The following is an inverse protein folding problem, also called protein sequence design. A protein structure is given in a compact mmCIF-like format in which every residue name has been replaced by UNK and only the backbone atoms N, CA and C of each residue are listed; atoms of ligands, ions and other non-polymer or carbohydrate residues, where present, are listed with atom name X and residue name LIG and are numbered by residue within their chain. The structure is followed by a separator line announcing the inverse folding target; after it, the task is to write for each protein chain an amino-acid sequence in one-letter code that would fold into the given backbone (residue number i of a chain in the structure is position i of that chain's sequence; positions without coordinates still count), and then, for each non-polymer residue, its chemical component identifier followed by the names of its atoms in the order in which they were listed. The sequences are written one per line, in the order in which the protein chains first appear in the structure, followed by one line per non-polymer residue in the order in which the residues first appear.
data_IF_368287783986
#
_entry.id   IF_368287783986
#
_cell.length_a   1.000
_cell.length_b   1.000
_cell.length_c   1.000
_cell.angle_alpha   90.00
_cell.angle_beta   90.00
_cell.angle_gamma   90.00
#
_symmetry.space_group_name_H-M   'P 1'
#
loop_
_entity.id
_entity.type
_entity.pdbx_description
1 polymer ?
#
# COMPACT_ATOMS: atom_id res chain seq x y z
N UNK A 1 40.82 -10.28 -12.73
CA UNK A 1 40.87 -8.81 -12.13
C UNK A 1 41.09 -9.13 -10.79
N UNK A 2 42.01 -8.32 -10.06
CA UNK A 2 42.51 -8.34 -8.98
C UNK A 2 41.02 -7.80 -8.14
N UNK A 3 40.55 -8.95 -6.91
CA UNK A 3 39.51 -9.03 -6.29
C UNK A 3 38.97 -7.24 -5.55
N UNK A 4 38.27 -6.81 -5.13
CA UNK A 4 38.36 -5.63 -4.72
C UNK A 4 38.28 -5.32 -3.23
N UNK A 5 39.42 -4.34 -2.39
CA UNK A 5 40.39 -4.41 -1.43
C UNK A 5 39.17 -4.16 -0.49
N UNK A 6 38.29 -3.50 -0.69
CA UNK A 6 37.26 -3.21 -0.31
C UNK A 6 35.43 -3.62 -0.13
N UNK A 7 34.91 -4.55 -1.62
CA UNK A 7 34.15 -5.53 -1.29
C UNK A 7 35.16 -6.71 -1.66
N UNK A 8 35.74 -7.35 -0.44
CA UNK A 8 36.76 -8.69 -0.28
C UNK A 8 35.19 -9.62 -1.23
N UNK A 9 35.81 -10.63 -2.35
CA UNK A 9 34.66 -11.15 -2.89
C UNK A 9 34.52 -12.55 -1.74
N UNK A 10 35.28 -12.66 -0.55
CA UNK A 10 34.99 -13.69 0.43
C UNK A 10 34.07 -13.54 1.59
N UNK A 11 32.79 -14.28 0.40
CA UNK A 11 31.53 -14.41 1.29
C UNK A 11 31.85 -15.77 2.45
N UNK A 12 31.41 -15.58 3.64
CA UNK A 12 31.75 -16.32 4.26
C UNK A 12 31.35 -17.57 4.09
N UNK A 13 32.24 -18.73 4.59
CA UNK A 13 31.81 -19.94 3.85
C UNK A 13 30.68 -20.69 4.67
N UNK A 14 29.83 -21.41 4.34
CA UNK A 14 28.55 -21.67 4.66
C UNK A 14 28.99 -22.10 6.26
N UNK A 15 28.18 -21.64 7.37
CA UNK A 15 28.20 -22.57 8.74
C UNK A 15 29.07 -21.58 9.30
N UNK A 16 29.85 -20.33 8.60
CA UNK A 16 30.46 -20.47 9.55
C UNK A 16 30.26 -18.49 9.87
N UNK A 17 29.15 -17.78 9.31
CA UNK A 17 28.31 -16.69 9.97
C UNK A 17 26.82 -16.86 9.42
N UNK A 18 25.82 -17.28 10.56
CA UNK A 18 24.75 -17.30 10.72
C UNK A 18 23.69 -16.69 9.56
N UNK A 19 23.95 -15.28 9.93
CA UNK A 19 23.63 -14.27 9.24
C UNK A 19 23.85 -14.86 7.40
N UNK A 20 25.04 -14.78 7.26
CA UNK A 20 25.45 -15.18 5.93
C UNK A 20 24.90 -16.17 5.54
N UNK A 21 24.17 -17.58 6.03
CA UNK A 21 23.85 -18.72 5.67
C UNK A 21 21.91 -18.54 5.61
N UNK A 22 21.65 -17.31 6.69
CA UNK A 22 20.32 -17.01 6.35
C UNK A 22 19.80 -16.44 5.15
N UNK A 23 20.66 -15.89 4.58
CA UNK A 23 20.69 -15.16 3.32
C UNK A 23 21.10 -15.94 2.23
N UNK A 24 21.83 -17.03 2.31
CA UNK A 24 21.99 -17.75 1.10
C UNK A 24 20.77 -18.69 1.26
N UNK A 25 19.53 -19.30 2.00
CA UNK A 25 18.60 -19.73 2.81
C UNK A 25 17.82 -18.83 1.78
N UNK A 26 17.32 -17.49 2.21
CA UNK A 26 16.17 -16.92 1.30
C UNK A 26 16.68 -16.55 0.02
N UNK A 27 17.65 -16.61 -0.82
CA UNK A 27 17.88 -15.97 -2.10
C UNK A 27 18.13 -17.33 -2.81
N UNK A 28 18.39 -18.96 -2.11
CA UNK A 28 18.71 -20.08 -2.78
C UNK A 28 19.97 -20.01 -3.64
N UNK A 29 19.94 -20.00 -5.19
CA UNK A 29 20.63 -20.18 -6.06
C UNK A 29 21.25 -18.93 -6.12
N UNK A 30 20.82 -18.11 -6.48
CA UNK A 30 20.98 -16.28 -6.03
C UNK A 30 22.80 -16.31 -5.19
N UNK A 31 22.92 -16.74 -4.33
CA UNK A 31 23.42 -16.65 -3.33
C UNK A 31 23.78 -15.43 -3.06
N UNK A 32 25.22 -15.03 -2.12
CA UNK A 32 25.45 -14.31 -1.54
C UNK A 32 26.48 -12.90 -2.80
N UNK A 33 25.92 -11.74 -2.98
CA UNK A 33 26.18 -10.67 -3.64
C UNK A 33 27.76 -9.53 -2.85
N UNK A 34 27.63 -9.09 -4.07
CA UNK A 34 29.13 -7.87 -3.46
C UNK A 34 28.37 -6.94 -2.40
N UNK A 35 26.96 -6.76 -2.44
CA UNK A 35 26.02 -6.02 -1.57
C UNK A 35 26.43 -7.24 0.13
N UNK A 36 26.40 -7.72 0.01
CA UNK A 36 26.44 -8.79 1.34
C UNK A 36 28.09 -8.91 1.82
N UNK A 37 28.81 -9.07 1.13
CA UNK A 37 30.03 -9.03 1.25
C UNK A 37 30.98 -7.77 2.16
N UNK A 38 30.12 -6.31 1.27
CA UNK A 38 30.50 -5.33 2.06
C UNK A 38 29.77 -5.06 3.58
N UNK A 39 28.34 -5.80 3.52
CA UNK A 39 27.55 -5.63 4.94
C UNK A 39 27.88 -6.65 6.09
N UNK A 40 28.88 -7.29 5.52
CA UNK A 40 29.17 -8.27 6.72
C UNK A 40 30.96 -7.94 7.35
N UNK A 41 31.27 -7.47 6.61
CA UNK A 41 32.99 -6.79 6.77
C UNK A 41 32.78 -5.01 7.33
N UNK A 42 32.68 -5.50 8.64
CA UNK A 42 32.69 -3.72 9.71
C UNK A 42 31.34 -2.70 9.56
N UNK A 43 30.86 -3.13 8.52
CA UNK A 43 29.60 -2.16 8.67
C UNK A 43 28.82 -2.38 9.53
N UNK A 44 27.78 -4.24 9.47
CA UNK A 44 27.50 -4.71 10.48
C UNK A 44 28.27 -4.24 12.49
N UNK A 45 29.52 -4.09 12.02
CA UNK A 45 29.49 -3.67 13.67
C UNK A 45 29.72 -1.74 14.06
N UNK A 46 30.01 -1.20 12.88
CA UNK A 46 29.55 0.70 12.97
C UNK A 46 28.12 0.58 13.67
N UNK A 47 27.51 0.07 12.42
CA UNK A 47 25.26 0.58 12.76
C UNK A 47 24.48 -0.36 13.23
N UNK A 48 25.04 -1.33 14.16
CA UNK A 48 24.87 -2.18 15.03
C UNK A 48 25.33 -0.79 16.18
N UNK A 49 26.40 -0.77 16.73
CA UNK A 49 27.07 0.10 18.10
C UNK A 49 26.02 1.59 17.88
N UNK A 50 26.10 2.19 16.42
CA UNK A 50 25.04 3.61 16.44
C UNK A 50 23.44 2.98 16.69
N UNK A 51 22.75 2.09 16.70
CA UNK A 51 21.92 1.53 16.63
C UNK A 51 21.35 1.42 18.23
N UNK A 52 22.66 0.62 19.30
CA UNK A 52 21.85 -0.32 19.99
C UNK A 52 23.22 -0.21 21.11
N UNK A 53 24.04 0.75 21.12
CA UNK A 53 25.53 1.28 22.67
C UNK A 53 25.40 2.62 22.66
N UNK A 54 24.43 3.74 21.89
CA UNK A 54 24.06 4.74 22.35
C UNK A 54 22.94 4.67 24.06
N UNK A 55 23.44 6.05 24.21
CA UNK A 55 22.48 6.72 25.26
C UNK A 55 21.41 7.49 24.60
N UNK A 56 21.09 8.30 23.75
CA UNK A 56 20.09 8.86 22.81
C UNK A 56 18.89 7.86 22.99
N UNK A 57 17.92 8.43 23.55
CA UNK A 57 16.39 8.06 23.44
C UNK A 57 16.33 7.54 22.09
N UNK A 58 15.50 6.36 21.87
CA UNK A 58 14.97 5.63 21.18
C UNK A 58 14.57 6.08 20.03
N UNK A 59 13.34 6.80 20.59
CA UNK A 59 12.35 7.66 19.72
C UNK A 59 13.17 8.54 19.23
N UNK A 60 14.29 9.80 20.20
CA UNK A 60 14.99 10.69 19.57
C UNK A 60 15.98 10.14 18.15
N UNK A 61 16.38 9.03 18.44
CA UNK A 61 17.39 8.22 17.39
C UNK A 61 16.62 7.99 16.08
N UNK A 62 15.51 7.38 16.83
CA UNK A 62 14.73 6.66 15.18
C UNK A 62 13.94 7.65 14.40
N UNK A 63 13.43 8.96 15.25
CA UNK A 63 13.33 10.14 14.63
C UNK A 63 14.12 11.16 13.24
N UNK A 64 15.68 11.15 14.17
CA UNK A 64 16.50 11.34 13.33
C UNK A 64 16.73 10.69 12.02
N UNK A 65 17.00 9.05 12.25
CA UNK A 65 17.25 8.35 11.09
C UNK A 65 16.17 8.04 10.24
N UNK A 66 14.57 8.52 10.79
CA UNK A 66 13.61 8.50 9.64
C UNK A 66 13.57 9.93 9.25
N UNK A 67 13.91 10.77 9.71
CA UNK A 67 14.00 12.18 9.08
C UNK A 67 14.95 12.41 8.04
N UNK A 68 16.24 11.43 7.89
CA UNK A 68 17.33 11.44 7.19
C UNK A 68 16.69 10.76 5.98
N UNK A 69 15.97 9.56 6.18
CA UNK A 69 15.36 9.00 4.86
C UNK A 69 14.00 9.75 4.52
N UNK A 70 13.57 10.18 4.79
CA UNK A 70 12.54 11.46 4.04
C UNK A 70 13.19 12.54 3.08
N UNK A 71 14.13 12.90 3.94
CA UNK A 71 15.03 14.23 2.93
C UNK A 71 15.40 13.47 2.22
N UNK A 72 16.23 12.08 2.08
CA UNK A 72 17.06 11.85 1.11
C UNK A 72 16.14 10.42 -0.03
N UNK A 73 15.14 10.78 0.15
CA UNK A 73 14.04 9.93 -0.71
C UNK A 73 14.45 8.29 -0.25
N UNK A 74 14.82 7.75 0.52
CA UNK A 74 15.51 6.59 0.77
C UNK A 74 14.10 5.81 1.32
N UNK A 75 13.28 5.29 0.47
CA UNK A 75 11.90 4.10 1.39
C UNK A 75 12.70 3.14 2.07
N UNK A 76 13.28 2.62 1.14
CA UNK A 76 13.88 1.50 2.06
C UNK A 76 14.52 1.79 3.71
N UNK A 77 15.03 2.69 3.74
CA UNK A 77 16.00 2.70 5.11
C UNK A 77 14.72 3.55 5.87
N UNK A 78 13.78 4.15 5.70
CA UNK A 78 12.48 4.59 6.12
C UNK A 78 11.59 2.78 6.89
N UNK A 79 10.97 1.88 5.29
CA UNK A 79 10.49 0.76 5.71
C UNK A 79 11.00 0.45 7.16
N UNK A 80 12.52 -0.01 6.98
CA UNK A 80 13.13 -1.05 7.83
C UNK A 80 13.01 -0.55 9.23
N UNK A 81 13.06 1.46 9.56
CA UNK A 81 12.98 1.75 11.13
C UNK A 81 12.02 2.56 11.33
N UNK A 82 10.26 2.95 10.52
CA UNK A 82 9.59 3.12 10.92
C UNK A 82 8.69 2.40 12.19
N UNK A 83 8.84 0.68 11.99
CA UNK A 83 8.39 -0.20 13.11
C UNK A 83 9.55 -0.33 14.02
N UNK A 84 10.65 0.33 14.33
CA UNK A 84 11.41 0.36 14.91
C UNK A 84 11.54 1.70 15.98
N UNK A 85 11.32 2.81 15.24
CA UNK A 85 10.76 4.25 15.61
C UNK A 85 9.24 3.64 16.63
N UNK A 86 8.02 3.17 15.91
CA UNK A 86 7.38 2.69 16.51
C UNK A 86 7.27 2.08 18.25
N UNK A 87 8.32 0.91 17.94
CA UNK A 87 8.43 0.26 18.83
C UNK A 87 9.61 1.06 20.10
N UNK A 88 10.09 1.78 19.57
CA UNK A 88 10.63 2.89 20.77
C UNK A 88 9.79 4.45 21.03
N UNK A 89 8.22 4.55 20.51
CA UNK A 89 7.52 5.19 21.49
C UNK A 89 7.02 6.35 20.23
N UNK A 90 7.41 6.25 19.01
CA UNK A 90 7.29 7.03 18.15
C UNK A 90 5.48 6.73 17.64
N UNK A 91 4.70 7.82 17.39
CA UNK A 91 3.11 7.86 17.03
C UNK A 91 2.78 8.07 15.77
N UNK A 92 2.03 7.61 15.34
CA UNK A 92 1.52 7.82 13.71
C UNK A 92 1.48 9.32 13.69
N UNK A 93 0.85 10.05 14.28
CA UNK A 93 0.76 11.59 14.22
C UNK A 93 2.33 12.23 14.30
N UNK A 94 3.40 11.90 14.99
CA UNK A 94 5.09 12.25 15.35
C UNK A 94 5.39 12.21 13.76
N UNK A 95 5.02 10.29 13.81
CA UNK A 95 5.93 10.14 12.27
C UNK A 95 5.00 10.59 10.68
N UNK A 96 4.13 11.23 10.96
CA UNK A 96 3.70 12.06 9.34
C UNK A 96 4.34 13.38 9.81
N UNK A 97 4.50 13.61 10.89
CA UNK A 97 5.60 15.33 10.78
C UNK A 97 7.23 14.89 10.87
N UNK A 98 7.14 14.11 11.13
CA UNK A 98 9.03 12.85 10.94
C UNK A 98 9.04 13.12 8.95
N UNK A 99 7.97 12.38 8.46
CA UNK A 99 7.57 12.19 7.25
C UNK A 99 7.63 13.33 6.16
N UNK A 100 6.99 14.62 6.85
CA UNK A 100 6.62 15.53 5.96
C UNK A 100 8.06 16.14 6.23
N UNK A 101 8.60 16.54 4.83
CA UNK A 101 9.81 17.44 4.68
C UNK A 101 9.35 18.99 4.41
N UNK A 102 8.64 19.32 3.48
CA UNK A 102 7.61 20.55 3.18
C UNK A 102 8.11 21.73 4.66
N UNK A 103 8.01 21.12 5.48
CA UNK A 103 7.66 22.28 6.56
C UNK A 103 8.68 21.86 7.74
N UNK A 104 9.19 22.53 8.76
CA UNK A 104 9.29 22.16 9.81
C UNK A 104 8.80 22.20 11.33
N UNK A 105 8.56 21.45 12.14
CA UNK A 105 7.57 22.10 12.72
C UNK A 105 7.86 22.78 14.02
N UNK A 106 6.48 23.49 14.28
CA UNK A 106 6.84 24.77 15.23
C UNK A 106 6.26 24.19 16.71
N UNK A 107 6.37 24.90 17.91
CA UNK A 107 6.21 25.00 19.24
C UNK A 107 4.43 24.54 19.29
N UNK A 108 3.86 23.61 20.12
CA UNK A 108 2.55 23.71 20.75
C UNK A 108 2.28 22.07 19.76
N UNK A 109 3.17 21.54 19.20
CA UNK A 109 2.84 20.41 18.12
C UNK A 109 2.99 19.16 19.18
N UNK A 110 2.75 18.07 18.08
CA UNK A 110 3.05 16.52 18.54
C UNK A 110 4.18 16.18 19.37
N UNK A 111 5.70 17.01 18.61
CA UNK A 111 6.52 16.43 18.90
C UNK A 111 7.60 17.48 20.25
N UNK A 112 7.83 16.73 21.07
CA UNK A 112 8.96 17.47 22.27
C UNK A 112 9.67 18.04 21.75
N UNK A 113 10.14 19.55 22.47
CA UNK A 113 10.98 20.44 22.54
C UNK A 113 12.40 19.33 21.92
N UNK A 114 12.72 18.61 22.54
CA UNK A 114 14.40 17.44 22.11
C UNK A 114 14.01 17.05 20.67
N UNK A 115 12.62 16.43 20.53
CA UNK A 115 12.31 15.66 19.22
C UNK A 115 12.40 16.75 18.01
N UNK A 116 11.91 17.77 18.18
CA UNK A 116 12.00 19.11 17.39
C UNK A 116 12.93 19.57 16.91
N UNK A 117 13.63 20.10 18.15
CA UNK A 117 15.32 20.49 17.43
C UNK A 117 16.23 19.20 17.00
N UNK A 118 16.21 17.84 17.62
CA UNK A 118 16.43 16.63 16.81
C UNK A 118 16.22 16.60 15.51
N UNK A 119 14.97 16.74 15.53
CA UNK A 119 14.18 16.67 13.88
C UNK A 119 15.28 18.07 12.85
N UNK A 120 15.16 18.97 13.21
CA UNK A 120 15.85 20.34 12.35
C UNK A 120 16.89 19.89 12.83
N UNK A 121 17.71 19.76 13.50
CA UNK A 121 19.19 19.49 13.36
C UNK A 121 19.40 18.49 12.23
N UNK A 122 18.83 17.09 12.32
CA UNK A 122 18.83 15.84 10.98
C UNK A 122 18.84 16.92 9.58
N UNK A 123 17.54 17.47 9.32
CA UNK A 123 17.67 17.90 8.42
C UNK A 123 18.36 18.80 7.89
N UNK A 124 18.91 19.81 8.48
CA UNK A 124 19.82 21.21 8.41
C UNK A 124 21.30 20.40 7.74
N UNK A 125 21.68 18.81 9.16
CA UNK A 125 22.86 18.46 8.72
C UNK A 125 22.58 17.97 7.80
N UNK A 126 21.84 17.16 7.21
CA UNK A 126 21.29 16.18 5.55
C UNK A 126 21.52 17.09 4.78
N UNK A 127 21.17 18.41 4.39
CA UNK A 127 20.72 19.37 3.14
C UNK A 127 21.53 20.09 3.25
N UNK A 128 22.36 20.54 4.32
CA UNK A 128 23.56 21.67 3.81
C UNK A 128 24.92 21.11 4.90
N UNK A 129 25.04 19.83 5.39
CA UNK A 129 26.07 19.57 6.11
C UNK A 129 26.25 20.31 7.42
N UNK A 130 26.76 22.15 6.97
CA UNK A 130 26.65 23.17 8.29
C UNK A 130 25.47 23.37 8.60
N UNK A 131 25.47 22.73 10.16
CA UNK A 131 23.89 23.48 10.79
C UNK A 131 24.32 24.79 12.01
N UNK A 132 23.13 25.46 11.59
CA UNK A 132 23.30 26.61 12.15
C UNK A 132 23.64 26.58 13.64
N UNK A 133 24.38 27.82 14.04
CA UNK A 133 24.49 27.95 15.66
C UNK A 133 23.47 28.14 16.64
N UNK A 134 22.22 28.37 15.96
CA UNK A 134 20.82 28.15 16.35
C UNK A 134 19.92 27.10 16.85
N UNK A 135 20.22 26.29 15.87
CA UNK A 135 19.96 25.23 16.10
C UNK A 135 20.72 23.94 16.68
N UNK A 136 22.41 24.01 16.39
CA UNK A 136 22.80 23.58 17.33
C UNK A 136 22.68 24.10 18.71
N UNK A 137 22.49 25.25 19.25
CA UNK A 137 22.64 25.37 20.41
C UNK A 137 20.91 25.24 20.92
N UNK A 138 19.98 25.03 20.50
CA UNK A 138 18.37 24.57 20.51
C UNK A 138 18.64 22.85 21.26
N UNK A 139 19.87 22.26 20.27
CA UNK A 139 19.43 20.90 20.12
C UNK A 139 20.82 20.44 21.69
N UNK A 140 21.69 21.34 21.80
CA UNK A 140 22.75 21.14 23.04
C UNK A 140 21.66 21.49 24.37
N UNK A 141 21.02 22.55 24.62
CA UNK A 141 20.47 22.81 25.78
C UNK A 141 18.95 21.33 25.56
N UNK A 142 18.50 21.11 24.69
CA UNK A 142 17.60 20.21 25.00
C UNK A 142 17.87 18.91 24.96
N UNK A 143 19.33 18.76 25.21
CA UNK A 143 20.53 17.18 25.34
C UNK A 143 20.49 18.03 26.74
N UNK A 144 20.19 18.75 27.52
CA UNK A 144 20.78 19.01 29.19
C UNK A 144 22.45 19.66 29.23
N UNK A 145 22.65 20.38 27.90
CA UNK A 145 24.23 20.14 27.59
C UNK A 145 25.11 18.79 27.88
N UNK A 146 24.50 17.66 27.33
CA UNK A 146 25.41 16.39 27.25
C UNK A 146 25.70 16.60 26.05
N UNK A 147 27.40 16.74 26.05
CA UNK A 147 28.62 16.64 24.79
C UNK A 147 28.27 15.40 24.42
N UNK A 148 28.59 14.23 25.20
CA UNK A 148 28.02 13.01 24.77
C UNK A 148 27.20 12.34 23.71
N UNK A 149 25.98 12.85 24.30
CA UNK A 149 24.76 12.64 23.25
C UNK A 149 24.74 13.94 22.23
N UNK A 150 25.27 15.37 22.43
CA UNK A 150 25.02 15.76 20.93
C UNK A 150 25.85 15.14 19.89
N UNK A 151 27.46 14.26 20.45
CA UNK A 151 27.83 14.00 19.56
C UNK A 151 27.34 12.23 19.18
N UNK A 152 26.85 12.32 19.97
CA UNK A 152 25.92 10.72 19.22
C UNK A 152 25.06 11.00 18.46
N UNK A 153 23.68 12.18 19.03
CA UNK A 153 22.85 12.59 17.70
C UNK A 153 23.65 13.25 16.45
N UNK A 154 24.83 13.21 16.11
CA UNK A 154 25.74 13.87 14.97
C UNK A 154 26.36 12.55 14.43
N UNK A 155 26.48 11.80 15.57
CA UNK A 155 27.19 9.94 14.99
C UNK A 155 25.55 9.64 13.84
N UNK A 156 24.62 9.72 14.88
CA UNK A 156 23.75 8.94 14.20
C UNK A 156 23.06 9.38 12.74
N UNK A 157 23.02 10.77 12.47
CA UNK A 157 22.72 11.67 11.47
C UNK A 157 23.52 11.09 9.99
N UNK A 158 24.82 11.35 10.60
CA UNK A 158 26.37 11.37 9.60
C UNK A 158 26.11 9.70 9.15
N UNK A 159 25.94 8.60 9.98
CA UNK A 159 26.05 7.75 9.31
C UNK A 159 24.39 6.95 8.55
N UNK A 160 23.26 7.56 9.06
CA UNK A 160 22.06 7.62 7.89
C UNK A 160 21.89 7.66 6.65
N UNK A 161 23.20 9.24 7.02
CA UNK A 161 23.32 9.97 5.65
C UNK A 161 24.08 9.43 5.00
N UNK A 162 24.61 8.63 5.13
CA UNK A 162 25.62 7.70 4.55
C UNK A 162 25.19 6.09 3.94
N UNK A 163 24.40 5.37 4.90
CA UNK A 163 23.36 4.67 4.61
C UNK A 163 22.68 5.00 3.99
N UNK A 164 21.98 5.72 3.53
CA UNK A 164 20.66 6.45 2.59
C UNK A 164 21.59 6.58 1.32
N UNK A 165 22.49 6.84 0.96
CA UNK A 165 23.52 7.19 -0.36
C UNK A 165 23.24 6.10 -1.12
N UNK A 166 24.56 4.98 0.00
CA UNK A 166 24.39 3.94 -0.48
C UNK A 166 23.21 2.73 -0.79
N UNK A 167 22.39 2.85 0.12
CA UNK A 167 21.24 1.69 -0.67
C UNK A 167 20.51 2.35 -1.65
N UNK A 168 20.36 3.93 -1.96
CA UNK A 168 19.84 4.40 -2.90
C UNK A 168 21.29 4.00 -4.49
N UNK A 169 22.09 4.10 -4.25
CA UNK A 169 23.10 4.03 -5.27
C UNK A 169 23.19 2.72 -5.86
N UNK A 170 22.94 1.46 -4.93
CA UNK A 170 23.01 0.29 -5.27
C UNK A 170 21.88 -0.16 -5.69
N UNK A 171 20.70 0.50 -4.98
CA UNK A 171 18.86 0.36 -5.85
C UNK A 171 18.74 -1.07 -4.80
N UNK A 172 19.28 -1.00 -3.28
CA UNK A 172 19.15 -1.91 -2.75
C UNK A 172 17.47 -1.83 -2.53
N UNK A 173 17.20 -3.53 -2.82
CA UNK A 173 15.69 -4.00 -2.38
C UNK A 173 14.85 -3.33 -3.88
N UNK A 174 15.15 -2.87 -5.07
CA UNK A 174 14.72 -2.42 -6.31
C UNK A 174 13.74 -1.17 -6.04
N UNK A 175 14.35 -0.49 -5.01
CA UNK A 175 13.20 0.96 -4.44
C UNK A 175 14.06 1.75 -4.45
N UNK A 176 14.72 2.25 -5.62
CA UNK A 176 15.50 4.02 -5.89
C UNK A 176 14.26 4.47 -6.06
N UNK A 177 13.62 4.49 -6.94
CA UNK A 177 12.51 5.25 -7.29
C UNK A 177 11.55 5.56 -6.36
N UNK A 178 11.36 4.10 -5.67
CA UNK A 178 10.13 4.30 -4.35
C UNK A 178 9.91 5.73 -3.77
N UNK A 179 8.83 6.14 -3.70
CA UNK A 179 8.15 7.23 -2.94
C UNK A 179 8.38 6.62 -1.05
N UNK A 180 9.08 7.18 -0.56
CA UNK A 180 9.10 7.32 1.42
C UNK A 180 7.47 7.20 1.65
N UNK A 181 7.05 6.05 2.13
CA UNK A 181 5.51 5.89 2.45
C UNK A 181 5.47 6.53 3.32
N UNK A 182 3.24 7.42 3.44
CA UNK A 182 3.13 8.01 4.37
C UNK A 182 2.47 6.90 5.43
N UNK A 183 3.46 7.12 6.75
CA UNK A 183 3.03 6.33 8.06
C UNK A 183 1.19 6.41 8.02
N UNK A 184 0.82 5.53 8.45
CA UNK A 184 -0.53 5.01 8.92
C UNK A 184 -0.54 3.87 9.99
N UNK A 185 -1.50 3.69 11.36
CA UNK A 185 -1.85 3.01 11.92
C UNK A 185 -2.34 1.50 11.17
N UNK A 186 -1.70 0.62 11.19
CA UNK A 186 -2.23 -0.63 10.30
C UNK A 186 -2.76 -1.54 11.29
N UNK A 187 -3.67 -2.56 10.93
CA UNK A 187 -4.46 -3.46 11.34
C UNK A 187 -5.29 -4.22 10.23
N UNK A 188 -5.10 -5.85 10.96
CA UNK A 188 -5.40 -6.81 10.47
C UNK A 188 -7.19 -7.29 11.36
N UNK A 189 -7.63 -7.61 10.35
CA UNK A 189 -9.41 -7.87 10.75
C UNK A 189 -9.57 -9.48 10.16
N UNK A 190 -10.34 -10.12 11.09
CA UNK A 190 -11.30 -11.18 10.44
C UNK A 190 -12.61 -11.25 10.78
N UNK A 191 -13.30 -10.75 9.75
CA UNK A 191 -14.50 -10.45 10.19
C UNK A 191 -15.59 -11.74 9.98
N UNK A 192 -16.22 -12.53 11.06
CA UNK A 192 -17.32 -13.59 10.33
C UNK A 192 -18.10 -13.31 9.39
N UNK A 193 -18.66 -14.05 9.15
CA UNK A 193 -20.01 -13.96 8.09
C UNK A 193 -21.46 -14.47 8.80
N UNK A 194 -21.86 -13.58 8.87
CA UNK A 194 -23.61 -13.79 9.51
C UNK A 194 -23.79 -15.32 9.72
N UNK A 195 -23.77 -15.11 8.72
CA UNK A 195 -24.63 -16.99 7.88
C UNK A 195 -23.62 -18.22 8.27
N UNK A 196 -22.29 -17.95 8.63
CA UNK A 196 -21.41 -18.84 8.73
C UNK A 196 -20.36 -18.61 9.49
N UNK A 197 -20.44 -18.76 11.08
CA UNK A 197 -18.88 -17.96 11.68
C UNK A 197 -17.37 -18.66 11.52
N UNK A 198 -17.64 -19.66 11.31
CA UNK A 198 -16.19 -20.20 10.74
C UNK A 198 -15.44 -19.66 9.55
N UNK A 199 -16.62 -19.15 8.34
CA UNK A 199 -15.97 -18.34 7.51
C UNK A 199 -16.04 -16.66 7.67
N UNK A 200 -15.00 -16.07 6.65
CA UNK A 200 -14.82 -14.93 7.37
C UNK A 200 -14.35 -13.82 6.13
N UNK A 201 -14.26 -12.51 5.86
CA UNK A 201 -14.09 -11.80 5.19
C UNK A 201 -12.66 -10.90 5.92
N UNK A 202 -11.06 -10.99 5.35
CA UNK A 202 -10.23 -10.24 5.64
C UNK A 202 -10.54 -8.77 5.38
N UNK A 203 -9.80 -8.31 6.20
CA UNK A 203 -9.80 -6.52 5.88
C UNK A 203 -8.71 -6.38 6.80
N UNK A 204 -7.91 -5.38 5.89
CA UNK A 204 -6.96 -4.15 6.47
C UNK A 204 -7.27 -2.68 6.82
N UNK A 205 -6.71 -2.25 7.82
CA UNK A 205 -6.98 -0.86 7.70
C UNK A 205 -5.99 -0.28 8.02
N UNK A 206 -5.86 1.18 6.92
CA UNK A 206 -5.08 1.64 7.28
C UNK A 206 -5.43 3.36 7.71
N UNK A 207 -4.93 4.01 9.21
CA UNK A 207 -5.18 4.59 10.04
C UNK A 207 -4.70 6.19 9.84
N UNK A 208 -5.01 7.10 8.75
CA UNK A 208 -4.09 8.23 9.38
C UNK A 208 -4.13 9.27 10.64
N UNK A 209 -5.74 9.28 10.84
CA UNK A 209 -6.05 10.37 11.93
C UNK A 209 -7.56 9.56 12.41
N UNK A 210 -7.72 9.65 13.24
CA UNK A 210 -9.73 9.76 13.83
C UNK A 210 -10.60 10.37 13.19
N UNK A 211 -10.14 11.56 12.65
CA UNK A 211 -10.99 12.81 11.72
C UNK A 211 -10.82 12.57 10.01
N UNK A 212 -10.33 11.60 9.64
CA UNK A 212 -9.89 11.86 8.19
C UNK A 212 -10.85 10.49 7.77
N UNK A 213 -11.36 11.22 6.38
CA UNK A 213 -12.82 10.53 5.61
C UNK A 213 -11.87 9.04 5.38
N UNK A 214 -13.05 7.79 5.12
CA UNK A 214 -12.83 6.75 4.54
C UNK A 214 -12.88 6.69 3.22
N UNK A 215 -11.92 5.29 2.49
CA UNK A 215 -12.17 4.92 0.93
C UNK A 215 -12.23 3.57 1.49
N UNK A 216 -12.76 2.65 0.77
CA UNK A 216 -12.89 1.32 0.77
C UNK A 216 -12.64 1.16 -0.66
N UNK A 217 -11.69 -0.41 -0.72
CA UNK A 217 -11.28 -0.46 -1.60
C UNK A 217 -12.15 -2.04 -2.52
N UNK A 218 -12.66 -2.19 -3.64
CA UNK A 218 -13.28 -3.45 -3.81
C UNK A 218 -12.30 -4.06 -4.93
N UNK A 219 -11.81 -5.87 -4.85
CA UNK A 219 -11.12 -5.92 -5.59
C UNK A 219 -11.72 -6.56 -6.71
N UNK A 220 -10.40 -6.73 -8.17
CA UNK A 220 -11.36 -7.62 -9.16
C UNK A 220 -11.03 -9.46 -8.55
N UNK A 221 -11.93 -9.62 -9.36
CA UNK A 221 -11.54 -11.41 -9.19
C UNK A 221 -10.53 -11.33 -9.49
N UNK A 222 -9.58 -13.13 -9.18
CA UNK A 222 -8.55 -13.78 -8.82
C UNK A 222 -7.26 -12.04 -7.84
N UNK A 223 -7.72 -11.56 -7.37
CA UNK A 223 -7.21 -10.58 -6.80
C UNK A 223 -7.17 -10.37 -5.40
N UNK A 224 -6.90 -10.16 -4.53
CA UNK A 224 -6.56 -9.78 -2.98
C UNK A 224 -5.84 -8.20 -2.53
N UNK A 225 -6.12 -8.04 -1.52
CA UNK A 225 -5.65 -6.55 -0.96
C UNK A 225 -4.53 -6.04 -1.19
N UNK A 226 -3.55 -6.74 -1.76
CA UNK A 226 -2.24 -6.24 -2.31
C UNK A 226 -2.31 -5.39 -3.66
N UNK A 227 -3.46 -5.92 -4.32
CA UNK A 227 -3.42 -5.21 -5.13
C UNK A 227 -3.30 -3.82 -5.04
N UNK A 228 -3.71 -3.01 -3.89
CA UNK A 228 -4.06 -1.72 -3.99
C UNK A 228 -2.66 -1.31 -3.33
N UNK A 229 -1.42 -1.38 -2.77
CA UNK A 229 -0.51 -1.03 -2.32
C UNK A 229 -0.08 0.04 -2.97
N UNK A 230 0.26 -0.15 -4.34
CA UNK A 230 0.29 1.25 -5.00
C UNK A 230 -0.01 2.30 -4.69
N UNK A 231 -1.49 2.29 -4.54
CA UNK A 231 -2.07 3.66 -4.31
C UNK A 231 -2.09 4.43 -3.01
N UNK A 232 -1.91 3.40 -2.12
CA UNK A 232 -1.24 3.81 -0.21
C UNK A 232 -0.78 4.77 0.17
N UNK A 233 0.62 5.24 -1.01
CA UNK A 233 1.49 6.20 -0.96
C UNK A 233 0.71 7.40 -1.43
N UNK A 234 -0.48 7.47 -2.50
CA UNK A 234 -0.66 8.91 -2.70
C UNK A 234 -1.77 9.00 -1.54
N UNK A 235 -2.73 7.94 -1.53
CA UNK A 235 -3.78 8.44 -0.61
C UNK A 235 -3.96 8.68 1.01
N UNK A 236 -2.43 8.57 1.71
CA UNK A 236 -2.61 8.39 2.73
C UNK A 236 -1.60 9.78 3.02
N UNK A 237 -1.32 10.48 1.99
CA UNK A 237 -0.50 11.57 2.04
C UNK A 237 -1.39 13.25 1.98
N UNK A 238 -0.93 13.79 3.49
CA UNK A 238 -1.34 15.47 3.03
C UNK A 238 -1.24 15.80 1.88
N UNK A 239 -2.46 17.43 1.38
CA UNK A 239 -2.99 17.70 2.86
C UNK A 239 -4.63 16.85 3.13
N UNK A 240 -4.83 16.10 2.08
CA UNK A 240 -5.90 15.05 1.72
C UNK A 240 -5.79 13.81 1.96
N UNK A 241 -5.67 13.14 3.48
CA UNK A 241 -4.72 11.91 3.59
C UNK A 241 -6.57 11.34 3.91
N UNK A 242 -6.66 10.31 3.28
CA UNK A 242 -8.09 9.34 4.14
C UNK A 242 -7.44 8.10 4.34
N UNK A 243 -8.10 7.58 5.20
CA UNK A 243 -8.42 6.16 6.37
C UNK A 243 -8.73 5.48 4.83
N UNK A 244 -7.91 4.06 4.99
CA UNK A 244 -8.25 3.45 3.83
C UNK A 244 -8.77 1.70 4.62
N UNK A 245 -9.31 1.28 3.61
CA UNK A 245 -10.21 0.22 4.09
C UNK A 245 -9.84 -0.89 2.89
N UNK A 246 -8.76 -1.97 2.84
CA UNK A 246 -8.92 -2.70 2.08
C UNK A 246 -9.83 -4.05 2.35
N UNK A 247 -9.98 -4.95 1.86
CA UNK A 247 -10.91 -6.60 2.01
C UNK A 247 -10.63 -7.32 0.88
N UNK A 248 -9.88 -8.60 1.42
CA UNK A 248 -10.19 -9.49 0.64
C UNK A 248 -11.70 -9.96 -0.19
N UNK A 249 -12.04 -9.77 -1.28
CA UNK A 249 -13.85 -10.88 -1.58
C UNK A 249 -13.82 -12.01 -1.31
N UNK A 250 -15.06 -12.58 -0.90
CA UNK A 250 -15.05 -13.85 -0.46
C UNK A 250 -14.99 -14.81 -1.48
N UNK A 251 -14.01 -15.83 -0.77
CA UNK A 251 -13.05 -16.87 -1.51
C UNK A 251 -11.91 -15.98 -1.81
N UNK A 252 -11.57 -14.86 -2.00
CA UNK A 252 -9.88 -14.30 -2.26
C UNK A 252 -9.09 -14.01 -1.34
N UNK A 253 -7.85 -14.66 -1.57
CA UNK A 253 -7.00 -14.07 -0.91
C UNK A 253 -6.75 -14.59 0.76
N UNK A 254 -7.12 -14.09 1.81
CA UNK A 254 -7.05 -14.57 3.34
C UNK A 254 -8.94 -14.92 3.53
N UNK A 255 -9.35 -14.27 2.68
CA UNK A 255 -10.86 -14.36 2.92
C UNK A 255 -11.41 -16.19 2.82
N UNK A 256 -12.26 -16.39 3.65
CA UNK A 256 -12.61 -17.93 4.04
C UNK A 256 -13.78 -18.01 3.62
N UNK A 257 -14.33 -18.45 2.63
CA UNK A 257 -15.98 -18.96 2.35
C UNK A 257 -16.09 -20.64 1.55
N UNK A 258 -17.03 -20.90 1.50
CA UNK A 258 -17.40 -22.37 0.64
C UNK A 258 -18.46 -22.13 0.03
N UNK A 259 -17.98 -23.17 -0.82
CA UNK A 259 -19.35 -22.92 -2.45
C UNK A 259 -20.55 -23.00 -1.87
N UNK A 260 -20.96 -23.21 -1.17
CA UNK A 260 -22.40 -23.64 -0.23
C UNK A 260 -22.92 -22.28 0.00
N UNK A 261 -22.08 -20.93 0.15
CA UNK A 261 -22.69 -19.58 0.68
C UNK A 261 -23.11 -18.56 -0.90
N UNK A 262 -24.17 -18.42 -0.97
CA UNK A 262 -24.15 -17.48 -2.09
C UNK A 262 -23.56 -16.25 -1.84
N UNK A 263 -22.78 -16.24 -3.96
CA UNK A 263 -22.48 -15.48 -3.88
C UNK A 263 -22.76 -14.69 -5.40
N UNK A 264 -23.65 -13.24 -5.27
CA UNK A 264 -24.06 -12.45 -6.29
C UNK A 264 -23.14 -11.11 -5.88
N UNK A 265 -23.40 -10.05 -6.89
CA UNK A 265 -22.63 -8.71 -6.64
C UNK A 265 -23.58 -7.78 -5.99
N UNK A 266 -24.96 -8.23 -5.40
CA UNK A 266 -25.48 -7.86 -4.25
C UNK A 266 -25.18 -8.07 -3.03
N UNK A 267 -24.77 -9.59 -2.47
CA UNK A 267 -24.04 -10.16 -1.73
C UNK A 267 -22.65 -9.78 -1.15
N UNK A 268 -22.15 -9.60 -2.08
CA UNK A 268 -20.37 -9.14 -1.78
C UNK A 268 -20.77 -7.11 -1.47
N UNK A 269 -21.31 -6.83 -2.01
CA UNK A 269 -22.02 -5.45 -1.70
C UNK A 269 -22.44 -5.45 0.04
N UNK A 270 -23.23 -6.51 0.00
CA UNK A 270 -23.44 -6.77 1.75
C UNK A 270 -22.41 -6.91 2.56
N UNK A 271 -21.86 -8.04 2.17
CA UNK A 271 -20.27 -7.94 2.85
C UNK A 271 -19.63 -6.76 2.80
N UNK A 272 -19.13 -5.64 2.12
CA UNK A 272 -18.46 -4.65 2.37
C UNK A 272 -19.17 -3.87 4.10
N UNK A 273 -20.68 -3.78 3.49
CA UNK A 273 -21.49 -3.32 4.61
C UNK A 273 -21.50 -3.48 6.01
N UNK A 274 -21.38 -5.29 6.23
CA UNK A 274 -20.70 -6.05 7.03
C UNK A 274 -19.51 -5.43 8.22
N UNK A 275 -18.26 -5.30 7.23
CA UNK A 275 -17.38 -4.94 7.29
C UNK A 275 -17.62 -3.44 7.75
N UNK A 276 -18.04 -2.71 7.62
CA UNK A 276 -18.26 -1.36 7.98
C UNK A 276 -18.49 -1.53 9.49
N UNK A 277 -19.66 -1.75 9.32
CA UNK A 277 -20.74 -2.18 11.07
C UNK A 277 -19.79 -2.78 11.92
N UNK A 278 -18.97 -3.64 11.62
CA UNK A 278 -18.49 -4.11 12.38
C UNK A 278 -17.32 -3.74 13.15
N UNK A 279 -16.51 -2.71 11.76
CA UNK A 279 -15.53 -1.91 12.07
C UNK A 279 -16.20 -0.62 12.90
N UNK A 280 -17.30 -0.32 13.20
CA UNK A 280 -18.11 1.06 13.55
C UNK A 280 -17.91 2.33 12.79
N UNK A 281 -17.50 2.02 11.18
CA UNK A 281 -17.37 2.92 10.18
C UNK A 281 -18.76 3.31 9.62
N UNK A 282 -19.06 4.45 9.98
CA UNK A 282 -20.66 5.01 9.39
C UNK A 282 -20.58 5.10 8.44
N UNK A 283 -19.79 5.80 7.59
CA UNK A 283 -19.80 6.43 6.42
C UNK A 283 -18.56 6.72 5.63
N UNK A 284 -18.35 6.29 4.29
CA UNK A 284 -17.27 6.33 3.47
C UNK A 284 -17.15 7.48 2.88
N UNK A 285 -16.34 8.17 2.43
CA UNK A 285 -16.38 9.52 1.54
C UNK A 285 -16.92 8.71 0.05
N UNK A 286 -16.10 7.11 -0.04
CA UNK A 286 -15.96 6.27 -1.52
C UNK A 286 -15.58 5.26 -0.95
N UNK A 287 -16.87 4.32 -2.18
CA UNK A 287 -16.58 2.68 -2.14
C UNK A 287 -15.97 2.93 -3.37
N UNK A 288 -14.77 2.48 -3.93
CA UNK A 288 -13.96 2.22 -4.85
C UNK A 288 -13.50 0.45 -5.80
N UNK A 289 -13.88 0.39 -7.02
CA UNK A 289 -13.80 -0.97 -7.03
C UNK A 289 -13.47 -0.68 -8.38
N UNK A 290 -12.72 -2.10 -8.78
CA UNK A 290 -12.42 -2.54 -10.22
C UNK A 290 -12.68 -3.27 -10.72
N UNK A 291 -13.70 -3.67 -12.10
CA UNK A 291 -13.58 -5.53 -12.68
C UNK A 291 -14.74 -5.60 -11.90
N UNK A 292 -14.64 -6.83 -11.02
CA UNK A 292 -15.78 -7.13 -10.56
C UNK A 292 -16.39 -6.51 -9.14
N UNK A 293 -15.27 -5.63 -8.67
CA UNK A 293 -15.30 -4.71 -7.26
C UNK A 293 -15.80 -3.65 -8.63
N UNK A 294 -15.79 -3.45 -9.53
CA UNK A 294 -16.56 -1.65 -9.53
C UNK A 294 -18.30 -2.49 -9.82
N UNK A 295 -18.57 -3.37 -9.90
CA UNK A 295 -19.44 -3.88 -9.90
C UNK A 295 -20.27 -4.22 -8.66
N UNK A 296 -19.25 -4.88 -7.76
CA UNK A 296 -19.68 -4.55 -6.52
C UNK A 296 -19.91 -2.85 -6.07
N UNK A 297 -19.32 -1.96 -6.55
CA UNK A 297 -19.19 -0.77 -6.08
C UNK A 297 -20.72 -0.05 -6.95
N UNK A 298 -21.11 -0.55 -7.14
CA UNK A 298 -22.04 0.31 -8.33
C UNK A 298 -23.32 -0.39 -7.72
N UNK A 299 -23.32 -1.72 -7.19
CA UNK A 299 -24.76 -2.12 -6.03
C UNK A 299 -24.46 -1.78 -4.89
N UNK A 300 -23.46 -1.51 -4.41
CA UNK A 300 -23.16 -0.47 -3.10
C UNK A 300 -23.62 0.28 -3.20
N UNK A 301 -23.73 1.39 -4.12
CA UNK A 301 -24.51 2.46 -4.13
C UNK A 301 -25.48 2.54 -4.43
N UNK A 302 -26.42 1.48 -5.09
CA UNK A 302 -27.46 1.68 -4.88
C UNK A 302 -28.64 0.91 -3.77
N UNK A 303 -27.99 -0.12 -2.69
CA UNK A 303 -28.37 -0.62 -1.39
C UNK A 303 -27.81 -0.17 -0.57
N UNK A 304 -26.57 0.33 -0.21
CA UNK A 304 -26.07 1.27 1.05
C UNK A 304 -25.93 2.89 0.25
N UNK A 305 -27.14 3.72 -0.08
CA UNK A 305 -26.50 4.86 -0.04
C UNK A 305 -26.30 6.11 0.91
N UNK A 306 -26.67 5.59 2.08
CA UNK A 306 -27.03 6.16 3.48
C UNK A 306 -25.23 6.01 3.95
N UNK A 307 -24.05 5.22 3.33
CA UNK A 307 -23.08 4.46 4.09
C UNK A 307 -21.85 5.46 3.01
N UNK A 308 -21.99 5.98 1.89
CA UNK A 308 -20.98 6.18 0.93
C UNK A 308 -21.58 7.77 0.54
N UNK A 309 -20.86 8.76 0.40
CA UNK A 309 -20.74 10.03 -0.02
C UNK A 309 -20.75 9.97 -1.42
N UNK A 310 -19.85 8.77 -2.16
CA UNK A 310 -19.65 8.73 -3.35
C UNK A 310 -19.47 7.17 -3.83
N UNK A 311 -19.19 6.50 -5.44
CA UNK A 311 -18.72 5.46 -5.50
C UNK A 311 -17.80 5.92 -7.03
N UNK A 312 -16.76 4.65 -7.29
CA UNK A 312 -15.84 4.89 -8.19
C UNK A 312 -16.03 3.78 -8.60
N UNK A 313 -16.21 3.87 -10.34
CA UNK A 313 -16.49 2.26 -10.91
C UNK A 313 -15.11 2.39 -11.76
N UNK A 314 -14.42 1.15 -11.85
CA UNK A 314 -13.45 1.31 -12.82
C UNK A 314 -13.42 0.22 -13.26
N UNK A 315 -13.39 -0.24 -14.45
CA UNK A 315 -12.65 -1.32 -15.51
C UNK A 315 -14.11 -2.48 -15.84
N UNK A 316 -15.44 -2.15 -15.47
CA UNK A 316 -16.21 -2.73 -15.23
C UNK A 316 -17.72 -2.72 -16.00
N UNK A 317 -18.84 -3.67 -15.82
CA UNK A 317 -19.98 -3.67 -16.32
C UNK A 317 -20.86 -3.42 -15.58
N UNK A 318 -22.22 -2.80 -16.02
CA UNK A 318 -23.22 -2.88 -14.91
C UNK A 318 -24.16 -4.08 -15.50
N UNK A 319 -23.72 -4.88 -16.09
CA UNK A 319 -24.80 -6.03 -16.63
C UNK A 319 -23.25 -6.86 -17.27
N UNK A 320 -23.82 -8.49 -17.19
CA UNK A 320 -22.98 -9.63 -17.90
C UNK A 320 -23.73 -9.40 -19.43
N UNK A 321 -21.99 -9.10 -20.14
CA UNK A 321 -22.31 -9.47 -21.56
C UNK A 321 -22.92 -10.21 -22.13
N UNK A 322 -23.93 -10.40 -23.25
CA UNK A 322 -24.89 -12.04 -24.06
C UNK A 322 -23.47 -12.33 -24.37
N UNK A 323 -23.64 -13.61 -24.46
CA UNK A 323 -22.71 -15.13 -24.64
C UNK A 323 -21.47 -14.93 -23.95
N UNK A 324 -21.29 -14.48 -22.66
CA UNK A 324 -20.49 -14.71 -21.88
C UNK A 324 -20.66 -15.40 -20.60
N UNK A 325 -21.41 -16.13 -20.68
CA UNK A 325 -22.16 -17.50 -19.33
C UNK A 325 -21.27 -18.31 -19.89
N UNK A 326 -20.96 -18.78 -21.45
CA UNK A 326 -20.67 -19.92 -21.79
C UNK A 326 -19.32 -20.17 -21.74
N UNK A 327 -18.47 -18.73 -21.78
CA UNK A 327 -17.22 -18.46 -21.04
C UNK A 327 -16.35 -19.05 -19.92
N UNK A 328 -17.23 -18.93 -19.37
CA UNK A 328 -16.61 -19.15 -17.74
C UNK A 328 -17.18 -20.57 -17.27
N UNK A 329 -17.52 -21.18 -18.49
CA UNK A 329 -17.84 -23.11 -18.35
C UNK A 329 -16.06 -23.18 -18.90
N UNK A 330 -15.98 -24.48 -17.47
CA UNK A 330 -14.36 -24.58 -17.48
C UNK A 330 -12.85 -24.17 -16.64
N UNK A 331 -13.55 -23.58 -16.06
CA UNK A 331 -12.74 -23.11 -14.69
C UNK A 331 -11.67 -23.36 -14.47
N UNK A 332 -10.84 -24.36 -14.93
CA UNK A 332 -9.25 -24.70 -14.78
C UNK A 332 -8.30 -23.82 -15.82
N UNK A 333 -9.37 -24.05 -17.34
CA UNK A 333 -8.24 -23.35 -18.28
C UNK A 333 -8.47 -21.65 -18.67
N UNK A 334 -9.24 -21.42 -17.99
CA UNK A 334 -9.39 -19.38 -17.43
C UNK A 334 -8.52 -19.05 -17.07
N UNK A 335 -7.63 -19.91 -15.97
CA UNK A 335 -7.11 -18.72 -15.28
C UNK A 335 -5.79 -18.49 -16.09
N UNK A 336 -5.45 -19.81 -17.18
CA UNK A 336 -4.28 -19.31 -18.16
C UNK A 336 -4.42 -18.94 -19.44
N UNK A 337 -5.73 -18.58 -19.31
CA UNK A 337 -6.42 -17.52 -20.44
C UNK A 337 -6.74 -15.91 -19.86
N UNK A 338 -7.04 -15.86 -18.63
CA UNK A 338 -6.90 -14.11 -18.14
C UNK A 338 -6.09 -13.78 -17.70
N UNK A 339 -5.01 -13.91 -17.88
CA UNK A 339 -3.55 -13.13 -17.25
C UNK A 339 -3.61 -12.22 -18.76
N UNK A 340 -2.87 -13.07 -19.89
CA UNK A 340 -2.97 -12.31 -21.05
C UNK A 340 -3.73 -11.00 -21.60
N UNK A 341 -5.13 -11.31 -20.66
CA UNK A 341 -5.85 -10.60 -21.33
C UNK A 341 -5.73 -9.33 -20.30
N UNK A 342 -5.62 -9.36 -19.15
CA UNK A 342 -5.38 -8.09 -18.50
C UNK A 342 -3.98 -7.39 -18.55
N UNK A 343 -3.05 -8.25 -19.14
CA UNK A 343 -1.85 -7.76 -20.28
C UNK A 343 -1.53 -7.45 -21.26
N UNK A 344 -2.72 -6.95 -22.47
CA UNK A 344 -2.51 -7.31 -24.00
C UNK A 344 -1.03 -6.86 -24.44
N UNK A 345 -0.41 -7.08 -25.37
CA UNK A 345 0.90 -6.81 -26.11
C UNK A 345 0.73 -5.45 -26.35
N UNK A 346 1.44 -4.33 -26.04
CA UNK A 346 1.65 -3.06 -25.83
C UNK A 346 1.43 -2.09 -24.69
N UNK A 347 0.58 -2.95 -23.85
CA UNK A 347 0.89 -2.55 -22.64
C UNK A 347 1.72 -2.11 -21.44
N UNK A 348 2.10 -0.76 -21.04
CA UNK A 348 3.61 0.32 -20.60
C UNK A 348 3.82 -0.60 -18.87
N UNK A 349 3.16 -1.80 -18.58
CA UNK A 349 3.14 -2.28 -17.40
C UNK A 349 5.01 -2.89 -16.98
N UNK A 350 5.10 -2.29 -16.19
CA UNK A 350 6.41 -2.27 -15.48
C UNK A 350 6.50 -4.10 -15.12
N UNK A 351 7.36 -4.59 -15.64
CA UNK A 351 7.69 -5.70 -14.61
C UNK A 351 7.28 -6.64 -13.41
N UNK A 352 7.95 -5.97 -12.71
CA UNK A 352 7.50 -6.32 -11.04
C UNK A 352 5.92 -6.29 -11.06
N UNK A 353 4.95 -5.47 -11.60
CA UNK A 353 3.43 -5.21 -11.38
C UNK A 353 2.69 -6.57 -11.58
N UNK A 354 3.33 -6.97 -12.87
CA UNK A 354 2.83 -8.04 -13.67
C UNK A 354 3.14 -8.87 -12.94
N UNK A 355 4.01 -9.05 -12.34
CA UNK A 355 4.68 -10.71 -12.03
C UNK A 355 3.76 -10.71 -10.47
N UNK A 356 3.32 -8.99 -9.48
CA UNK A 356 2.16 -8.84 -8.59
C UNK A 356 1.23 -9.69 -8.07
N UNK A 357 1.02 -9.17 -9.83
CA UNK A 357 -0.95 -9.88 -10.08
C UNK A 357 -0.66 -11.24 -10.58
N UNK A 358 0.12 -11.72 -11.25
CA UNK A 358 0.85 -12.98 -11.26
C UNK A 358 0.45 -14.14 -9.91
N UNK A 359 1.31 -13.46 -9.09
CA UNK A 359 1.37 -13.91 -7.43
C UNK A 359 -0.11 -14.29 -7.38
N UNK A 360 -0.77 -13.51 -7.37
CA UNK A 360 -1.99 -13.27 -6.85
C UNK A 360 -2.80 -13.88 -7.46
N UNK A 361 -2.64 -14.30 -8.57
CA UNK A 361 -3.94 -15.24 -9.46
C UNK A 361 -3.40 -16.49 -9.14
N UNK A 362 -2.00 -17.11 -9.21
CA UNK A 362 -1.48 -18.31 -8.63
C UNK A 362 -1.45 -18.66 -7.47
N UNK A 363 -2.18 -17.64 -6.52
CA UNK A 363 -2.22 -18.05 -4.97
C UNK A 363 -3.82 -18.22 -4.69
N UNK A 364 -5.03 -17.58 -5.49
CA UNK A 364 -6.18 -17.82 -5.26
C UNK A 364 -6.78 -19.25 -5.29
N UNK A 365 -7.45 -19.56 -4.67
CA UNK A 365 -8.27 -20.94 -4.26
C UNK A 365 -9.37 -21.23 -5.49
N UNK A 366 -9.62 -22.48 -5.82
CA UNK A 366 -10.22 -22.81 -6.61
C UNK A 366 -11.77 -22.74 -6.75
N UNK A 367 -12.17 -22.74 -5.16
CA UNK A 367 -13.73 -22.80 -4.98
C UNK A 367 -13.64 -21.47 -4.70
N UNK A 368 -12.97 -20.80 -3.87
CA UNK A 368 -13.07 -19.26 -3.99
C UNK A 368 -13.12 -18.63 -5.70
N UNK A 369 -12.22 -18.90 -6.38
CA UNK A 369 -12.18 -18.77 -7.97
C UNK A 369 -13.62 -18.95 -8.80
N UNK A 370 -14.51 -20.25 -8.00
CA UNK A 370 -15.10 -20.55 -8.87
C UNK A 370 -16.49 -19.22 -8.02
N UNK A 371 -16.53 -19.54 -6.77
CA UNK A 371 -17.51 -18.26 -6.42
C UNK A 371 -17.46 -16.75 -6.95
N UNK A 372 -16.68 -16.48 -6.83
CA UNK A 372 -16.18 -14.97 -7.64
C UNK A 372 -16.87 -15.25 -8.97
N UNK A 373 -16.41 -16.48 -9.95
CA UNK A 373 -16.86 -16.42 -11.02
C UNK A 373 -18.57 -16.61 -11.59
N UNK A 374 -18.50 -17.37 -10.42
CA UNK A 374 -20.42 -17.63 -11.23
C UNK A 374 -20.99 -16.09 -10.17
N UNK A 375 -20.89 -15.49 -9.33
CA UNK A 375 -21.20 -13.88 -9.52
C UNK A 375 -21.09 -13.27 -10.65
N UNK A 376 -20.28 -13.25 -11.54
CA UNK A 376 -20.06 -12.49 -12.80
C UNK A 376 -20.67 -13.22 -14.32
N UNK A 377 -20.98 -14.92 -14.09
CA UNK A 377 -21.74 -15.71 -14.72
C UNK A 377 -22.84 -14.62 -15.02
N UNK A 378 -23.87 -14.39 -14.20
CA UNK A 378 -25.11 -13.84 -14.53
C UNK A 378 -25.67 -12.49 -13.26
N UNK A 379 -25.06 -11.47 -13.84
CA UNK A 379 -25.83 -10.25 -13.29
C UNK A 379 -26.42 -8.97 -13.97
N UNK A 380 -27.29 -8.61 -13.74
CA UNK A 380 -27.90 -7.21 -14.12
C UNK A 380 -28.35 -6.01 -13.22
N UNK A 381 -27.82 -5.31 -12.94
CA UNK A 381 -27.63 -3.88 -11.44
C UNK A 381 -28.67 -3.43 -12.42
N UNK A 382 -29.21 -3.36 -13.16
CA UNK A 382 -30.28 -2.35 -14.01
C UNK A 382 -31.35 -3.03 -13.26
N UNK A 383 -31.41 -4.69 -13.52
CA UNK A 383 -32.99 -5.41 -12.44
C UNK A 383 -32.43 -5.10 -10.90
N UNK A 384 -31.56 -5.10 -10.74
CA UNK A 384 -31.54 -4.55 -9.09
C UNK A 384 -31.80 -3.36 -8.61
N UNK A 385 -31.95 -2.43 -9.36
CA UNK A 385 -32.39 -0.53 -9.26
C UNK A 385 -31.08 -0.04 -9.37
N UNK A 386 -30.40 -0.49 -9.81
CA UNK A 386 -28.93 0.66 -9.94
C UNK A 386 -29.41 2.10 -10.81
N UNK A 387 -30.42 1.65 -11.72
CA UNK A 387 -31.30 3.09 -12.21
C UNK A 387 -31.53 4.24 -11.50
N UNK A 388 -32.20 3.79 -10.33
CA UNK A 388 -32.49 4.71 -9.20
C UNK A 388 -31.41 5.23 -8.35
N UNK A 389 -30.40 4.82 -8.36
CA UNK A 389 -29.10 4.94 -7.69
C UNK A 389 -28.94 6.37 -7.55
N UNK A 390 -28.74 7.58 -6.85
CA UNK A 390 -28.51 8.91 -6.65
C UNK A 390 -27.19 8.67 -6.05
N UNK A 391 -26.31 8.19 -6.12
CA UNK A 391 -24.91 8.42 -5.39
C UNK A 391 -23.59 9.07 -6.21
N UNK A 392 -23.44 9.97 -6.13
CA UNK A 392 -22.30 10.54 -6.84
C UNK A 392 -21.50 9.54 -7.54
N UNK A 393 -20.80 9.45 -8.61
CA UNK A 393 -20.45 8.17 -9.31
C UNK A 393 -19.31 8.76 -10.27
N UNK A 394 -18.12 8.12 -10.69
CA UNK A 394 -17.26 8.39 -11.07
C UNK A 394 -17.00 6.99 -11.63
N UNK A 395 -17.12 7.04 -13.36
CA UNK A 395 -16.93 6.03 -13.77
C UNK A 395 -15.78 6.08 -14.73
N UNK A 396 -14.83 5.53 -14.56
CA UNK A 396 -13.25 5.43 -15.17
C UNK A 396 -13.01 3.76 -16.35
N UNK A 397 -12.68 4.14 -17.32
CA UNK A 397 -12.25 2.75 -18.32
C UNK A 397 -10.93 3.33 -18.86
N UNK A 398 -9.94 1.89 -19.00
CA UNK A 398 -9.11 1.93 -19.72
C UNK A 398 -9.52 1.74 -21.13
N UNK A 399 -8.94 2.74 -21.94
CA UNK A 399 -9.11 2.58 -23.61
C UNK A 399 -8.95 1.51 -24.53
N UNK A 400 -8.07 0.42 -23.73
CA UNK A 400 -8.02 -0.61 -24.58
C UNK A 400 -8.41 -1.84 -23.92
N UNK A 401 -9.69 -2.05 -23.15
CA UNK A 401 -9.92 -2.70 -21.85
C UNK A 401 -10.96 -3.43 -22.43
N UNK A 402 -11.04 -4.21 -22.99
CA UNK A 402 -11.89 -5.37 -23.65
C UNK A 402 -11.87 -5.20 -24.96
N UNK A 403 -11.27 -4.75 -25.46
CA UNK A 403 -11.21 -4.12 -27.12
C UNK A 403 -11.76 -2.47 -27.02
N UNK A 404 -11.88 -1.96 -26.11
CA UNK A 404 -12.49 -0.71 -25.85
C UNK A 404 -13.76 -0.97 -25.77
N UNK A 405 -14.75 -2.23 -25.28
CA UNK A 405 -16.02 -2.16 -25.28
C UNK A 405 -16.65 -1.75 -23.60
N UNK A 406 -15.61 -2.21 -22.63
CA UNK A 406 -16.00 -1.77 -21.47
C UNK A 406 -15.91 -0.35 -21.74
N UNK A 407 -15.27 0.34 -22.16
CA UNK A 407 -15.00 2.03 -22.01
C UNK A 407 -16.68 2.22 -22.53
N UNK A 408 -16.88 1.98 -23.71
CA UNK A 408 -18.31 2.05 -24.81
C UNK A 408 -19.53 1.45 -23.86
N UNK A 409 -19.22 0.64 -22.99
CA UNK A 409 -20.35 0.20 -21.94
C UNK A 409 -20.90 1.29 -20.87
N UNK A 410 -19.61 1.48 -20.60
CA UNK A 410 -19.74 2.80 -19.44
C UNK A 410 -20.01 3.93 -19.68
N UNK A 411 -19.83 4.26 -21.03
CA UNK A 411 -20.26 5.72 -22.09
C UNK A 411 -21.63 5.22 -21.67
N UNK A 412 -22.19 4.34 -22.07
CA UNK A 412 -23.90 4.02 -22.32
C UNK A 412 -24.26 4.10 -20.93
N UNK A 413 -23.99 3.49 -19.87
CA UNK A 413 -24.87 3.86 -18.39
C UNK A 413 -24.87 5.41 -18.58
N UNK A 414 -23.74 5.90 -18.77
CA UNK A 414 -23.73 7.49 -18.36
C UNK A 414 -24.76 7.71 -18.94
N UNK A 415 -25.01 7.74 -20.38
CA UNK A 415 -25.93 8.18 -21.24
C UNK A 415 -27.45 7.88 -20.75
N UNK A 416 -27.45 6.94 -20.27
CA UNK A 416 -28.82 6.27 -19.48
C UNK A 416 -29.09 7.25 -18.03
N UNK A 417 -28.27 7.20 -16.90
CA UNK A 417 -28.02 8.01 -15.95
C UNK A 417 -28.84 9.71 -16.03
N UNK A 418 -27.56 10.34 -17.26
CA UNK A 418 -28.07 11.70 -17.60
C UNK A 418 -29.41 11.70 -18.40
N UNK A 419 -29.97 11.26 -18.52
CA UNK A 419 -31.42 11.08 -19.11
C UNK A 419 -32.49 11.35 -17.70
N UNK A 420 -31.60 10.43 -16.85
CA UNK A 420 -32.41 10.61 -15.42
C UNK A 420 -32.57 11.83 -14.39
N UNK A 421 -31.29 12.28 -15.08
CA UNK A 421 -31.13 13.71 -14.59
C UNK A 421 -29.84 13.50 -13.41
N UNK A 422 -28.77 12.51 -13.67
CA UNK A 422 -27.94 11.91 -12.72
C UNK A 422 -26.67 13.43 -13.17
N UNK A 423 -25.89 13.36 -12.54
CA UNK A 423 -24.67 14.15 -12.87
C UNK A 423 -23.55 12.47 -13.08
N UNK A 424 -22.79 12.67 -14.29
CA UNK A 424 -21.64 11.66 -14.35
C UNK A 424 -20.44 12.46 -14.98
N UNK A 425 -19.05 12.14 -14.12
CA UNK A 425 -17.91 12.36 -14.67
C UNK A 425 -17.53 10.81 -15.26
N UNK A 426 -17.17 10.94 -16.52
CA UNK A 426 -16.08 10.02 -16.92
C UNK A 426 -14.92 10.74 -16.97
N UNK A 427 -13.74 10.30 -16.83
CA UNK A 427 -12.16 10.51 -17.35
C UNK A 427 -11.88 9.11 -17.97
N UNK A 428 -11.49 9.24 -19.18
CA UNK A 428 -10.44 8.76 -20.29
C UNK A 428 -9.23 8.62 -19.97
N UNK A 429 -8.43 7.59 -19.58
CA UNK A 429 -7.03 8.05 -19.20
C UNK A 429 -6.38 7.04 -20.35
N UNK A 430 -5.48 8.26 -20.99
CA UNK A 430 -5.03 7.61 -22.21
C UNK A 430 -3.31 6.55 -21.99
N UNK A 431 -3.05 6.51 -21.13
CA UNK A 431 -2.28 5.36 -20.07
C UNK A 431 -2.66 4.30 -19.39
N UNK A 432 -2.18 3.23 -19.68
CA UNK A 432 -2.77 2.14 -18.91
C UNK A 432 -2.95 2.03 -17.40
N UNK A 433 -2.78 3.20 -16.64
CA UNK A 433 -2.41 3.58 -15.30
C UNK A 433 -3.55 2.94 -14.18
N UNK A 434 -4.92 2.36 -14.93
CA UNK A 434 -5.77 2.31 -14.31
C UNK A 434 -6.20 0.68 -13.65
N UNK A 435 -5.36 -0.12 -14.08
CA UNK A 435 -4.58 -1.02 -13.03
C UNK A 435 -4.60 -0.43 -11.90
N UNK A 436 -4.20 -0.63 -10.81
CA UNK A 436 -3.83 -0.11 -9.56
C UNK A 436 -2.68 -1.12 -9.52
#
# INVERSE_FOLDING_TARGET
MPSSRLVPGRYPPVGTSPIADAIRERRGARGLTALDGTLLHGWNSLLGAIRTKGKLSGDVRELMILRVAAHNHAAYEWIHHEHVGRSAGLTTEQLLVIRDTSRLPTDGGVLSALQRSALAFAQESTNKVKVSPELTDALKKNLEDDDDLFVEAAAVVATYNMVSRFLISLDVGGGSDDLVPWPADEQEHKIPLSSSPSHYIYAKTYIVSPSAPWLVFCNSLLTNTTLWNPLLTYLLAPPRAFNILLHDQRGHGASVSSLSEPCTMPILAQDVAHVLASLGIKQVHSVIGVSQGGAVALSFGTQFPHLTKSIVACDTSPKTPAGNKEAWEGMKELANITVPRWFPSGSAIIHPRRQAVEEMIEGTDLDGFALGAGALMEYDLYADGLDDCKVKTLLVAGDLDGGGNVGKGLKALKERWAEKGVTLHIKKFHKQDIFP
#
